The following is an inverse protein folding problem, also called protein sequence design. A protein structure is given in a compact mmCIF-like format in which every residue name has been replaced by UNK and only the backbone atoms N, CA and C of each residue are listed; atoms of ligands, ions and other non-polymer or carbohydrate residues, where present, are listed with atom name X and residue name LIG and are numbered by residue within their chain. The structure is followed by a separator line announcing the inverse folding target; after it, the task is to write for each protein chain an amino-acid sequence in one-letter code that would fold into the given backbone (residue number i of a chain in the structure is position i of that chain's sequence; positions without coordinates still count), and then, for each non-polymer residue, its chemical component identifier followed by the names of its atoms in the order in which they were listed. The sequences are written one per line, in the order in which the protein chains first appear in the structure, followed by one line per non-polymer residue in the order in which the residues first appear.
data_IF_626366607352
#
_entry.id   IF_626366607352
#
_cell.length_a   1.000
_cell.length_b   1.000
_cell.length_c   1.000
_cell.angle_alpha   90.00
_cell.angle_beta   90.00
_cell.angle_gamma   90.00
#
_symmetry.space_group_name_H-M   'P 1'
#
loop_
_entity.id
_entity.type
_entity.pdbx_description
1 polymer ?
#
# COMPACT_ATOMS: atom_id res chain seq x y z
N UNK A 1 -5.69 -10.52 31.54
CA UNK A 1 -4.63 -10.28 30.41
C UNK A 1 -5.20 -10.41 28.88
N UNK A 2 -5.83 -9.15 28.72
CA UNK A 2 -6.70 -9.68 26.99
C UNK A 2 -5.62 -9.93 26.46
N UNK A 3 -4.88 -11.47 25.32
CA UNK A 3 -4.42 -11.57 24.34
C UNK A 3 -4.68 -10.68 22.94
N UNK A 4 -3.31 -9.82 23.29
CA UNK A 4 -3.16 -8.34 22.41
C UNK A 4 -3.16 -8.92 20.79
N UNK A 5 -3.55 -9.56 20.28
CA UNK A 5 -3.42 -10.28 18.96
C UNK A 5 -4.30 -9.23 17.61
N UNK A 6 -5.29 -9.68 18.36
CA UNK A 6 -6.55 -8.90 17.47
C UNK A 6 -6.81 -7.00 17.80
N UNK A 7 -6.60 -6.63 18.99
CA UNK A 7 -6.60 -5.28 19.15
C UNK A 7 -5.64 -4.18 18.32
N UNK A 8 -4.36 -4.58 18.56
CA UNK A 8 -3.79 -4.24 17.79
C UNK A 8 -3.66 -3.37 16.56
N UNK A 9 -4.47 -3.89 15.85
CA UNK A 9 -4.84 -4.19 14.48
C UNK A 9 -6.32 -3.16 14.08
N UNK A 10 -6.87 -3.53 15.09
CA UNK A 10 -7.94 -2.71 15.00
C UNK A 10 -7.89 -1.46 15.73
N UNK A 11 -6.82 -0.95 16.95
CA UNK A 11 -6.55 0.13 17.30
C UNK A 11 -5.92 0.98 16.19
N UNK A 12 -4.57 0.86 15.84
CA UNK A 12 -3.82 1.62 14.50
C UNK A 12 -4.42 1.79 13.25
N UNK A 13 -5.97 0.90 12.79
CA UNK A 13 -6.88 0.79 12.38
C UNK A 13 -8.01 1.98 12.60
N UNK A 14 -8.56 1.77 13.81
CA UNK A 14 -9.48 2.98 14.23
C UNK A 14 -8.63 4.43 13.88
N UNK A 15 -7.36 4.26 14.09
CA UNK A 15 -6.71 5.81 13.55
C UNK A 15 -6.59 5.86 12.28
N UNK A 16 -6.10 5.45 11.43
CA UNK A 16 -6.39 4.94 10.33
C UNK A 16 -8.11 5.46 9.47
N UNK A 17 -9.19 5.26 10.25
CA UNK A 17 -9.89 5.58 10.06
C UNK A 17 -10.43 7.38 10.13
N UNK A 18 -9.72 7.50 11.49
CA UNK A 18 -9.95 8.79 11.86
C UNK A 18 -8.92 10.10 10.73
N UNK A 19 -8.22 9.45 10.33
CA UNK A 19 -6.81 9.84 9.14
C UNK A 19 -7.72 10.19 7.84
N UNK A 20 -9.22 9.09 7.48
CA UNK A 20 -9.66 9.02 6.25
C UNK A 20 -10.63 10.16 6.62
N UNK A 21 -11.28 10.10 7.67
CA UNK A 21 -12.67 10.95 7.93
C UNK A 21 -11.99 12.09 8.13
N UNK A 22 -10.86 12.48 8.36
CA UNK A 22 -11.03 14.24 8.46
C UNK A 22 -10.55 15.12 7.39
N UNK A 23 -10.41 14.45 6.54
CA UNK A 23 -10.30 16.00 4.95
C UNK A 23 -11.67 15.35 4.15
N UNK A 24 -12.70 14.14 4.24
CA UNK A 24 -13.37 13.68 3.78
C UNK A 24 -15.04 14.88 3.70
N UNK A 25 -14.50 15.69 5.21
CA UNK A 25 -15.13 17.00 5.85
C UNK A 25 -14.80 18.77 4.84
N UNK A 26 -13.46 18.22 4.42
CA UNK A 26 -12.88 19.67 4.06
C UNK A 26 -11.83 20.07 2.44
N UNK A 27 -12.82 19.97 1.65
CA UNK A 27 -12.05 20.42 0.10
C UNK A 27 -11.29 21.52 0.57
N UNK A 28 -10.02 20.80 0.04
CA UNK A 28 -9.33 21.24 -0.67
C UNK A 28 -7.96 20.77 -1.17
N UNK A 29 -7.32 20.40 -2.20
CA UNK A 29 -5.86 20.61 -2.67
C UNK A 29 -4.96 22.16 -2.37
N UNK A 30 -5.68 22.51 -1.75
CA UNK A 30 -4.94 23.80 -1.41
C UNK A 30 -3.78 23.04 0.51
N UNK A 31 -2.12 23.48 -0.71
CA UNK A 31 -1.28 23.59 0.36
C UNK A 31 -1.38 23.68 1.34
N UNK A 32 -2.28 24.16 2.25
CA UNK A 32 -2.29 24.68 3.73
C UNK A 32 -2.03 23.98 4.85
N UNK A 33 -0.70 23.67 4.99
CA UNK A 33 -0.23 23.12 6.30
C UNK A 33 -0.53 23.79 7.45
N UNK A 34 -0.87 24.89 7.06
CA UNK A 34 -0.52 25.94 8.44
C UNK A 34 -2.12 25.89 8.88
N UNK A 35 -3.37 25.67 8.36
CA UNK A 35 -4.38 25.78 8.66
C UNK A 35 -4.29 24.27 9.69
N UNK A 36 -4.24 23.34 9.59
CA UNK A 36 -3.79 22.25 10.64
C UNK A 36 -2.84 22.11 11.69
N UNK A 37 -2.04 22.48 11.21
CA UNK A 37 -0.91 23.09 12.74
C UNK A 37 -1.68 23.79 13.52
N UNK A 38 -2.53 24.55 12.77
CA UNK A 38 -3.35 25.83 14.45
C UNK A 38 -4.39 24.98 14.95
N UNK A 39 -4.90 23.78 14.44
CA UNK A 39 -6.12 23.00 15.07
C UNK A 39 -5.72 21.74 15.50
N UNK A 40 -4.21 21.61 15.82
CA UNK A 40 -4.03 20.82 16.85
C UNK A 40 -4.01 19.04 16.36
N UNK A 41 -4.18 18.77 15.48
CA UNK A 41 -4.75 17.63 14.55
C UNK A 41 -3.42 16.80 14.66
N UNK A 42 -2.63 17.09 13.96
CA UNK A 42 -1.21 16.51 14.19
C UNK A 42 -0.80 15.54 15.31
N UNK A 43 -1.03 15.89 16.87
CA UNK A 43 -0.79 15.02 17.96
C UNK A 43 -1.85 13.79 17.93
N UNK A 44 -3.06 13.89 18.00
CA UNK A 44 -3.95 12.85 17.49
C UNK A 44 -3.58 11.48 16.41
N UNK A 45 -2.77 12.38 15.04
CA UNK A 45 -2.36 11.08 14.13
C UNK A 45 -1.20 10.82 14.21
N UNK A 46 -0.44 10.76 14.92
CA UNK A 46 0.99 10.01 15.84
C UNK A 46 0.64 9.56 16.54
N UNK A 47 -0.87 9.35 16.99
CA UNK A 47 -1.19 7.81 17.92
C UNK A 47 -0.28 6.88 17.86
N UNK A 48 -0.89 5.97 16.13
CA UNK A 48 -0.55 5.05 16.09
C UNK A 48 1.23 4.52 15.84
N UNK A 49 1.65 5.66 15.53
CA UNK A 49 3.58 5.01 15.52
C UNK A 49 3.66 5.26 17.47
N UNK A 50 3.06 5.89 18.46
CA UNK A 50 3.39 6.05 19.36
C UNK A 50 2.93 4.73 20.06
N UNK A 51 1.58 4.05 20.12
CA UNK A 51 1.04 3.16 20.32
C UNK A 51 2.24 1.59 19.97
N UNK A 52 2.55 1.56 18.78
CA UNK A 52 3.50 1.14 18.24
C UNK A 52 5.02 0.97 19.22
N UNK A 53 5.51 1.93 19.02
CA UNK A 53 7.09 2.03 20.47
C UNK A 53 6.50 1.66 21.52
N UNK A 54 5.05 2.13 22.13
CA UNK A 54 4.71 1.71 23.63
C UNK A 54 4.80 0.30 23.27
N UNK A 55 4.28 -0.69 22.21
CA UNK A 55 3.95 -2.07 22.40
C UNK A 55 5.24 -2.74 22.54
N UNK A 56 6.62 -2.42 21.38
CA UNK A 56 7.83 -3.31 21.21
C UNK A 56 8.72 -2.25 22.51
N UNK A 57 8.19 -1.08 22.87
CA UNK A 57 9.34 -0.63 23.90
C UNK A 57 9.09 -0.83 25.47
N UNK A 58 7.88 -1.25 26.09
CA UNK A 58 7.26 -0.57 27.41
C UNK A 58 7.86 -0.99 28.08
N UNK A 59 9.24 -1.51 28.11
CA UNK A 59 10.58 -1.74 29.10
C UNK A 59 11.42 -0.70 29.59
N UNK A 60 11.47 0.60 29.12
CA UNK A 60 12.21 1.80 29.57
C UNK A 60 11.20 3.04 29.12
N UNK A 61 10.55 3.56 30.11
CA UNK A 61 9.80 4.62 29.72
C UNK A 61 10.86 5.83 28.97
N UNK A 62 11.67 6.09 30.09
CA UNK A 62 12.43 7.28 29.23
C UNK A 62 13.01 7.31 27.70
N UNK A 63 12.61 5.80 27.04
CA UNK A 63 13.28 5.30 25.67
C UNK A 63 12.08 5.17 24.93
N UNK A 64 10.78 4.98 25.51
CA UNK A 64 9.21 5.09 25.09
C UNK A 64 9.31 6.27 24.84
N UNK A 65 9.49 7.32 25.87
CA UNK A 65 8.60 8.51 25.39
C UNK A 65 9.86 9.53 24.50
N UNK A 66 11.41 9.44 24.84
CA UNK A 66 12.10 9.55 23.47
C UNK A 66 11.80 9.69 22.26
N UNK A 67 11.50 8.30 21.96
CA UNK A 67 11.21 7.58 20.68
C UNK A 67 9.65 8.01 20.05
N UNK A 68 8.73 7.96 21.30
CA UNK A 68 7.34 9.35 20.83
C UNK A 68 7.56 10.25 20.07
N UNK A 69 8.15 10.69 21.23
CA UNK A 69 8.46 12.11 20.71
C UNK A 69 9.43 12.50 19.17
N UNK A 70 10.39 11.59 19.19
CA UNK A 70 10.92 11.77 18.21
C UNK A 70 9.96 11.44 16.70
N UNK A 71 9.11 9.90 16.71
CA UNK A 71 8.35 9.80 16.39
C UNK A 71 7.55 11.03 15.32
N UNK A 72 6.68 11.65 16.70
CA UNK A 72 5.89 12.36 16.34
C UNK A 72 6.65 13.62 15.24
N UNK A 73 7.12 14.04 15.79
CA UNK A 73 8.29 15.04 15.18
C UNK A 73 8.70 14.57 13.53
N UNK A 74 9.11 13.23 13.64
CA UNK A 74 9.25 12.74 11.84
C UNK A 74 8.11 12.58 10.90
N UNK A 75 6.82 12.67 11.66
CA UNK A 75 5.58 12.34 11.12
C UNK A 75 5.50 13.34 10.68
N UNK A 76 5.17 14.55 11.14
CA UNK A 76 5.38 15.88 10.79
C UNK A 76 6.25 16.13 9.71
N UNK A 77 7.26 16.08 9.82
CA UNK A 77 8.32 16.30 8.61
C UNK A 77 8.09 15.84 7.40
N UNK A 78 7.54 14.58 7.89
CA UNK A 78 7.16 14.11 6.29
C UNK A 78 6.26 14.00 5.86
N UNK A 79 4.99 14.34 6.61
CA UNK A 79 3.84 15.09 5.99
C UNK A 79 4.19 16.33 4.95
N UNK A 80 4.91 17.07 6.02
CA UNK A 80 5.43 18.66 5.37
C UNK A 80 6.33 18.68 4.17
N UNK A 81 7.20 17.42 4.02
CA UNK A 81 8.11 17.49 3.01
C UNK A 81 7.33 16.75 1.86
N UNK A 82 6.15 15.88 1.89
CA UNK A 82 5.12 15.19 1.01
C UNK A 82 4.51 16.70 -0.03
N UNK A 83 3.62 17.06 1.13
CA UNK A 83 3.22 18.07 0.13
C UNK A 83 3.70 19.33 -0.03
N UNK A 84 4.69 19.55 0.42
CA UNK A 84 5.51 20.86 -0.54
C UNK A 84 6.58 20.24 -1.44
N UNK A 85 6.82 19.37 -1.25
CA UNK A 85 7.99 18.86 -2.49
C UNK A 85 7.83 18.32 -3.68
N UNK A 86 6.48 17.63 -3.27
CA UNK A 86 5.56 17.17 -4.56
C UNK A 86 4.06 17.87 -4.63
N UNK A 87 3.82 18.43 -5.04
CA UNK A 87 2.95 19.71 -5.08
C UNK A 87 2.18 19.07 -5.94
N UNK A 88 0.73 19.21 -5.65
CA UNK A 88 -0.35 18.81 -6.49
C UNK A 88 -0.16 16.76 -6.37
N UNK A 89 0.22 16.27 -5.82
CA UNK A 89 0.62 14.82 -5.81
C UNK A 89 -0.23 14.22 -5.10
N UNK A 90 -0.26 14.38 -3.83
CA UNK A 90 -0.94 14.27 -2.50
C UNK A 90 -2.24 15.08 -2.02
N UNK A 91 -3.12 14.73 -1.83
CA UNK A 91 -4.21 15.05 -0.63
C UNK A 91 -3.55 14.96 0.70
N UNK A 92 -4.36 15.53 1.65
CA UNK A 92 -3.42 15.71 2.99
C UNK A 92 -4.05 14.18 3.41
N UNK A 93 -4.92 13.35 3.39
CA UNK A 93 -5.33 12.46 3.87
C UNK A 93 -3.94 11.45 3.49
N UNK A 94 -4.17 11.07 1.72
CA UNK A 94 -2.95 10.57 1.18
C UNK A 94 -1.47 10.54 1.86
N UNK A 95 -1.16 12.17 2.07
CA UNK A 95 0.18 12.53 2.66
C UNK A 95 0.44 12.16 4.08
N UNK A 96 -0.46 11.55 4.66
CA UNK A 96 -0.56 11.27 6.46
C UNK A 96 -0.67 9.49 6.39
N UNK A 97 -1.14 8.97 5.70
CA UNK A 97 -1.35 7.70 5.39
C UNK A 97 -0.08 7.22 4.93
N UNK A 98 0.19 7.84 4.06
CA UNK A 98 1.88 7.55 3.00
C UNK A 98 2.93 7.69 4.52
N UNK A 99 2.85 8.83 4.99
CA UNK A 99 3.99 9.42 6.47
C UNK A 99 3.64 8.19 7.34
N UNK A 100 2.57 8.01 8.02
CA UNK A 100 2.41 6.67 8.80
C UNK A 100 3.33 5.27 9.00
N UNK A 101 3.02 4.96 7.34
CA UNK A 101 3.10 3.66 7.08
C UNK A 101 4.53 3.57 6.76
N UNK A 102 5.03 4.70 6.25
CA UNK A 102 6.82 4.66 6.34
C UNK A 102 7.34 4.64 7.56
N UNK A 103 6.40 5.31 8.57
CA UNK A 103 7.58 5.26 9.88
C UNK A 103 7.31 4.19 10.46
N UNK A 104 5.70 3.66 10.37
CA UNK A 104 5.56 1.91 11.11
C UNK A 104 6.56 1.14 10.71
N UNK A 105 7.07 1.70 8.47
CA UNK A 105 7.84 0.36 8.31
C UNK A 105 9.12 0.27 8.91
N UNK A 106 9.76 1.47 9.51
CA UNK A 106 10.95 2.14 9.66
C UNK A 106 11.54 1.57 11.07
N UNK A 107 10.13 2.18 11.91
CA UNK A 107 10.06 1.51 13.21
C UNK A 107 10.08 0.35 13.60
N UNK A 108 9.38 -0.71 12.99
CA UNK A 108 9.24 -2.10 12.66
C UNK A 108 10.51 -2.46 11.94
N UNK A 109 11.35 -2.15 11.08
CA UNK A 109 12.59 -2.66 10.59
C UNK A 109 13.88 -2.20 11.78
N UNK A 110 13.92 -1.55 12.13
CA UNK A 110 15.01 -0.94 12.89
C UNK A 110 14.83 -1.72 14.23
N UNK A 111 13.36 -2.17 15.07
CA UNK A 111 13.07 -3.17 15.86
C UNK A 111 13.70 -4.63 15.44
N UNK A 112 13.25 -4.72 14.27
CA UNK A 112 13.65 -6.12 13.55
C UNK A 112 15.41 -6.45 13.40
N UNK A 113 16.43 -5.44 13.44
CA UNK A 113 17.29 -5.24 13.04
C UNK A 113 18.05 -5.38 14.81
N UNK A 114 17.38 -4.77 15.68
CA UNK A 114 17.93 -4.45 17.11
C UNK A 114 18.15 -6.06 17.98
N UNK A 115 16.93 -6.39 17.64
CA UNK A 115 16.81 -7.90 17.63
C UNK A 115 17.29 -8.82 17.34
N UNK A 116 18.17 -9.09 16.59
CA UNK A 116 19.40 -9.57 16.00
C UNK A 116 20.48 -9.31 16.21
N UNK A 117 20.78 -8.14 16.35
CA UNK A 117 22.37 -8.37 16.97
C UNK A 117 22.68 -8.05 18.41
N UNK A 118 21.05 -7.65 19.09
CA UNK A 118 21.44 -7.36 20.50
C UNK A 118 21.35 -8.55 21.51
N UNK A 119 20.73 -9.67 20.71
CA UNK A 119 20.10 -10.78 21.58
C UNK A 119 19.78 -10.43 22.48
N UNK A 120 18.68 -9.14 22.46
CA UNK A 120 18.35 -8.71 23.37
C UNK A 120 17.12 -9.65 23.73
N UNK A 121 16.98 -10.08 25.08
CA UNK A 121 15.82 -11.12 25.26
C UNK A 121 14.48 -10.53 25.57
N UNK A 122 14.39 -9.53 25.15
CA UNK A 122 13.21 -8.24 25.42
C UNK A 122 12.37 -8.40 24.03
N UNK A 123 12.86 -8.75 23.03
CA UNK A 123 11.85 -8.68 21.69
C UNK A 123 11.06 -10.32 20.89
N UNK A 124 10.28 -10.59 21.96
CA UNK A 124 10.19 -12.40 21.65
C UNK A 124 8.97 -12.33 20.22
N UNK A 125 8.63 -11.56 20.06
CA UNK A 125 7.16 -11.19 19.07
C UNK A 125 8.41 -11.03 17.84
N UNK A 126 9.55 -10.33 17.80
CA UNK A 126 10.43 -10.03 16.51
C UNK A 126 11.55 -11.22 16.55
N UNK A 127 11.66 -11.98 17.66
CA UNK A 127 12.62 -13.42 17.10
C UNK A 127 11.81 -14.63 16.18
N UNK A 128 10.68 -14.59 15.88
CA UNK A 128 10.02 -15.24 14.93
C UNK A 128 9.79 -14.71 13.61
N UNK A 129 10.00 -13.46 12.96
CA UNK A 129 10.31 -13.06 11.91
C UNK A 129 10.31 -13.57 10.46
N UNK A 130 9.82 -14.04 9.72
CA UNK A 130 10.08 -14.99 8.28
C UNK A 130 11.04 -13.84 8.00
N UNK A 131 12.12 -15.11 6.84
CA UNK A 131 13.06 -14.55 6.01
C UNK A 131 12.88 -13.70 5.42
N UNK A 132 11.59 -14.07 4.55
CA UNK A 132 10.72 -13.17 3.62
C UNK A 132 11.12 -11.54 3.82
N UNK A 133 10.19 -11.55 4.98
CA UNK A 133 10.40 -10.25 5.34
C UNK A 133 11.67 -9.88 5.48
N UNK A 134 12.44 -10.16 6.68
CA UNK A 134 13.86 -9.53 6.93
C UNK A 134 14.47 -9.47 5.20
N UNK A 135 14.27 -10.40 3.63
CA UNK A 135 14.51 -9.96 2.89
C UNK A 135 14.07 -8.30 2.37
N UNK A 136 12.57 -8.15 2.22
CA UNK A 136 12.14 -7.21 2.06
C UNK A 136 12.34 -5.93 2.66
N UNK A 137 12.44 -5.81 4.03
CA UNK A 137 12.84 -4.79 4.79
C UNK A 137 14.26 -3.98 4.32
N UNK A 138 15.61 -4.81 3.82
CA UNK A 138 16.34 -4.63 3.22
C UNK A 138 16.36 -4.30 2.10
N UNK A 139 15.72 -4.77 1.34
CA UNK A 139 15.52 -4.22 -0.36
C UNK A 139 15.15 -3.16 -0.21
N UNK A 140 13.67 -2.73 1.16
CA UNK A 140 13.04 -1.76 0.82
C UNK A 140 14.09 -0.24 1.30
N UNK A 141 14.71 -0.72 2.54
CA UNK A 141 15.64 0.54 2.78
C UNK A 141 16.52 0.45 2.13
N UNK A 142 17.47 -0.30 1.88
CA UNK A 142 18.45 0.11 0.35
C UNK A 142 18.14 0.73 -0.34
N UNK A 143 16.93 0.63 -1.26
CA UNK A 143 16.43 1.25 -2.61
C UNK A 143 15.91 2.38 -1.81
N UNK A 144 15.46 2.81 -0.61
CA UNK A 144 15.20 4.32 -0.58
C UNK A 144 16.44 5.45 -0.25
N UNK A 145 17.38 4.63 0.20
CA UNK A 145 18.41 5.25 0.46
C UNK A 145 19.46 5.59 -0.82
N UNK A 146 19.33 4.77 -1.77
CA UNK A 146 19.76 4.66 -2.80
C UNK A 146 18.60 6.13 -3.94
N UNK A 147 18.03 5.91 -3.48
CA UNK A 147 16.59 6.98 -4.09
C UNK A 147 17.23 8.20 -3.51
N UNK A 148 17.21 8.42 -2.28
CA UNK A 148 17.46 9.48 -1.66
C UNK A 148 18.98 10.06 -1.56
N UNK A 149 20.00 9.22 -2.31
CA UNK A 149 21.64 9.72 -2.40
C UNK A 149 21.18 9.87 -4.16
N UNK A 150 20.46 9.67 -4.74
CA UNK A 150 20.62 10.25 -6.25
C UNK A 150 19.54 11.56 -6.51
N UNK A 151 18.49 11.76 -5.02
CA UNK A 151 17.58 12.91 -5.08
C UNK A 151 18.88 14.27 -4.62
N UNK A 152 19.55 13.93 -3.54
CA UNK A 152 20.65 14.98 -2.80
C UNK A 152 21.66 15.23 -3.82
N UNK A 153 22.27 13.96 -5.02
CA UNK A 153 23.82 14.36 -5.40
C UNK A 153 23.29 14.54 -6.63
N UNK A 154 23.07 15.37 -7.55
CA UNK A 154 22.59 15.54 -9.28
C UNK A 154 23.61 14.86 -9.95
N UNK A 155 24.92 14.64 -9.43
CA UNK A 155 25.64 14.33 -10.64
C UNK A 155 26.21 12.72 -10.81
N UNK A 156 25.05 12.05 -9.64
CA UNK A 156 25.31 10.75 -9.37
C UNK A 156 23.95 10.43 -10.72
N UNK A 157 23.24 10.72 -11.53
CA UNK A 157 21.92 10.11 -12.12
C UNK A 157 22.32 10.19 -13.69
N UNK A 158 23.38 10.58 -13.64
CA UNK A 158 24.24 9.89 -14.77
C UNK A 158 25.28 9.39 -15.21
N UNK A 159 25.76 8.30 -16.88
CA UNK A 159 26.72 8.06 -17.07
C UNK A 159 27.35 6.79 -16.14
N UNK A 160 28.68 6.53 -15.70
CA UNK A 160 29.17 5.47 -14.96
C UNK A 160 28.89 5.78 -13.46
N UNK A 161 28.60 6.83 -12.94
CA UNK A 161 28.81 7.67 -11.38
C UNK A 161 27.18 6.89 -11.29
N UNK A 162 26.12 6.92 -12.32
CA UNK A 162 24.81 6.46 -11.76
C UNK A 162 24.92 4.78 -11.58
N UNK A 163 26.19 4.22 -12.54
CA UNK A 163 26.00 2.88 -11.99
C UNK A 163 27.11 1.98 -10.92
N UNK A 164 27.88 2.96 -10.66
CA UNK A 164 28.49 2.95 -9.72
C UNK A 164 27.93 3.23 -8.15
N UNK A 165 27.00 4.26 -8.23
CA UNK A 165 26.13 4.52 -6.89
C UNK A 165 25.02 3.45 -7.38
N UNK A 166 24.53 2.71 -7.85
CA UNK A 166 23.41 1.39 -8.03
C UNK A 166 24.39 0.03 -7.62
N UNK A 167 25.38 -0.04 -7.90
CA UNK A 167 26.40 -0.60 -7.80
C UNK A 167 26.74 -0.83 -6.20
N UNK A 168 27.04 0.11 -5.57
CA UNK A 168 27.66 0.45 -4.53
C UNK A 168 26.23 0.49 -3.15
N UNK A 169 24.85 0.82 -3.99
CA UNK A 169 24.12 -0.30 -2.74
C UNK A 169 23.93 -1.42 -3.14
N UNK A 170 23.45 -1.55 -4.48
CA UNK A 170 23.55 -3.32 -4.29
C UNK A 170 24.68 -4.33 -3.94
N UNK A 171 26.15 -3.74 -3.64
CA UNK A 171 26.80 -4.69 -2.33
C UNK A 171 26.34 -4.34 -0.94
N UNK A 172 26.25 -3.27 -0.81
CA UNK A 172 25.60 -2.85 0.67
C UNK A 172 24.67 -3.83 1.03
N UNK A 173 23.17 -3.39 -0.04
CA UNK A 173 22.12 -5.01 0.19
C UNK A 173 22.66 -6.35 0.62
N UNK A 174 23.53 -6.39 -0.65
CA UNK A 174 24.16 -8.19 -0.85
C UNK A 174 24.75 -8.24 0.58
N UNK A 175 25.65 -7.47 1.10
CA UNK A 175 26.35 -7.58 2.83
C UNK A 175 25.37 -7.68 3.49
N UNK A 176 24.61 -6.62 3.81
CA UNK A 176 23.36 -6.93 4.61
C UNK A 176 22.70 -8.06 4.61
N UNK A 177 21.94 -8.60 3.30
CA UNK A 177 21.71 -9.81 3.21
C UNK A 177 22.82 -10.77 4.19
N UNK A 178 23.70 -11.13 3.92
CA UNK A 178 24.38 -12.04 3.97
C UNK A 178 24.69 -12.01 5.57
N UNK A 179 25.13 -10.64 6.47
CA UNK A 179 25.19 -10.64 7.52
C UNK A 179 23.67 -11.01 8.36
N UNK A 180 22.78 -10.96 7.80
CA UNK A 180 21.31 -11.26 8.67
C UNK A 180 20.64 -12.19 8.10
N UNK A 181 20.72 -12.89 7.15
CA UNK A 181 20.11 -14.15 6.81
C UNK A 181 21.50 -15.50 7.08
N UNK A 182 22.46 -15.24 6.98
CA UNK A 182 23.58 -16.26 6.91
C UNK A 182 23.84 -17.16 5.88
N UNK A 183 23.20 -16.67 4.62
CA UNK A 183 22.68 -17.44 3.71
C UNK A 183 23.37 -16.66 2.56
N UNK A 184 23.29 -17.48 1.23
CA UNK A 184 23.64 -16.76 -0.16
C UNK A 184 21.81 -15.83 -0.23
N UNK A 185 22.01 -15.18 -0.47
CA UNK A 185 20.61 -14.68 -1.38
C UNK A 185 19.96 -14.98 -2.78
N UNK A 186 20.65 -14.91 -3.55
CA UNK A 186 20.36 -15.98 -4.76
C UNK A 186 19.60 -16.82 -4.45
N UNK A 187 20.76 -18.14 -4.40
CA UNK A 187 20.20 -19.56 -4.02
C UNK A 187 19.31 -19.50 -2.78
N UNK A 188 18.79 -18.73 -2.22
CA UNK A 188 17.84 -18.56 -0.62
C UNK A 188 16.73 -18.25 -1.83
N UNK A 189 16.65 -17.26 -2.63
CA UNK A 189 15.73 -16.88 -3.40
C UNK A 189 15.14 -17.57 -4.48
N UNK A 190 16.31 -18.34 -5.01
CA UNK A 190 15.79 -19.76 -6.17
C UNK A 190 14.92 -20.99 -5.43
N UNK A 191 15.55 -21.16 -4.37
CA UNK A 191 14.98 -22.76 -3.25
C UNK A 191 13.37 -21.98 -3.13
N UNK A 192 13.71 -20.62 -2.45
CA UNK A 192 12.09 -19.75 -2.01
C UNK A 192 11.05 -20.16 -3.13
N UNK A 193 11.54 -20.02 -3.86
CA UNK A 193 10.58 -19.34 -5.18
C UNK A 193 10.18 -20.87 -5.87
N UNK A 194 11.61 -22.27 -5.80
CA UNK A 194 10.83 -23.60 -6.08
C UNK A 194 10.74 -24.35 -5.07
N UNK A 195 10.10 -24.23 -3.72
CA UNK A 195 9.19 -24.21 -3.01
C UNK A 195 8.59 -25.41 -2.98
N UNK A 196 7.32 -25.65 -3.83
CA UNK A 196 6.16 -26.48 -4.23
C UNK A 196 5.86 -25.76 -5.69
N UNK A 197 5.26 -26.79 -6.05
CA UNK A 197 4.70 -26.64 -7.49
C UNK A 197 3.93 -25.88 -7.39
N UNK A 198 2.67 -25.18 -6.43
CA UNK A 198 1.88 -24.26 -6.11
C UNK A 198 2.54 -22.83 -6.44
N UNK A 199 3.61 -22.23 -5.86
CA UNK A 199 4.44 -21.35 -6.02
C UNK A 199 4.96 -21.24 -7.41
N UNK A 200 5.42 -22.45 -7.67
CA UNK A 200 5.92 -22.19 -9.24
C UNK A 200 4.78 -21.91 -10.42
N UNK A 201 3.74 -22.36 -9.86
CA UNK A 201 2.48 -22.12 -10.97
C UNK A 201 2.08 -20.84 -10.84
N UNK A 202 2.16 -20.22 -9.59
CA UNK A 202 1.57 -18.81 -8.97
C UNK A 202 2.68 -17.92 -9.99
N UNK A 203 3.87 -18.33 -9.74
CA UNK A 203 5.00 -17.00 -10.18
C UNK A 203 4.69 -17.42 -12.11
N UNK A 204 4.67 -18.20 -12.15
CA UNK A 204 4.27 -18.74 -13.85
C UNK A 204 2.71 -17.89 -14.27
N UNK A 205 1.95 -18.23 -13.44
CA UNK A 205 0.71 -17.11 -14.21
C UNK A 205 1.02 -15.61 -13.57
N UNK A 206 1.60 -14.91 -12.75
CA UNK A 206 1.99 -13.95 -12.53
C UNK A 206 2.83 -13.07 -13.63
N UNK A 207 3.68 -13.57 -13.91
CA UNK A 207 4.92 -13.67 -15.24
C UNK A 207 3.72 -13.36 -16.66
N UNK A 208 3.01 -14.05 -16.67
CA UNK A 208 2.12 -14.51 -17.81
C UNK A 208 1.10 -13.24 -17.51
N UNK A 209 0.50 -12.64 -16.57
CA UNK A 209 -0.09 -11.59 -16.61
C UNK A 209 0.31 -10.04 -16.15
N UNK A 210 1.95 -9.90 -15.98
CA UNK A 210 2.62 -9.13 -16.03
C UNK A 210 3.00 -8.88 -17.29
N UNK A 211 3.20 -10.26 -18.14
CA UNK A 211 3.77 -9.34 -19.81
C UNK A 211 2.37 -9.07 -20.48
N UNK A 212 1.44 -9.96 -19.96
CA UNK A 212 -0.09 -9.40 -20.55
C UNK A 212 -0.12 -7.28 -20.57
N UNK A 213 -0.04 -7.36 -19.12
CA UNK A 213 -0.07 -6.07 -18.85
C UNK A 213 0.98 -5.21 -19.70
N UNK A 214 1.98 -5.13 -19.60
CA UNK A 214 3.49 -4.68 -20.72
C UNK A 214 2.54 -4.76 -22.22
N UNK A 215 2.21 -5.82 -23.16
CA UNK A 215 1.50 -5.56 -24.36
C UNK A 215 0.41 -4.82 -24.45
N UNK A 216 -0.36 -4.85 -23.17
CA UNK A 216 -1.65 -3.68 -23.00
C UNK A 216 -1.32 -2.39 -23.37
N UNK A 217 0.38 -1.88 -22.47
CA UNK A 217 0.70 -0.97 -22.65
C UNK A 217 1.28 -0.28 -23.78
N UNK A 218 1.49 -1.21 -24.28
CA UNK A 218 2.44 -0.86 -25.71
C UNK A 218 0.80 -0.92 -26.88
N UNK A 219 0.11 -1.71 -26.81
CA UNK A 219 -1.22 -1.85 -27.67
C UNK A 219 -1.66 -0.23 -27.68
N UNK A 220 -2.10 0.31 -26.43
CA UNK A 220 -2.47 1.51 -25.70
C UNK A 220 -1.95 2.62 -26.22
N UNK A 221 -0.45 2.37 -26.23
CA UNK A 221 0.21 3.33 -26.78
C UNK A 221 0.43 3.55 -28.58
N UNK A 222 0.54 2.57 -29.18
CA UNK A 222 0.13 2.36 -30.56
C UNK A 222 -0.82 3.32 -31.29
N UNK A 223 -2.13 3.54 -30.06
CA UNK A 223 -3.01 4.47 -30.48
C UNK A 223 -2.69 5.91 -31.20
N UNK A 224 -2.61 6.58 -32.00
CA UNK A 224 -1.86 8.02 -32.35
C UNK A 224 -3.28 9.11 -31.68
N UNK A 225 -2.66 10.33 -30.53
CA UNK A 225 -3.51 10.73 -30.25
C UNK A 225 -4.80 10.36 -29.21
N UNK A 226 -4.16 9.04 -28.80
CA UNK A 226 -5.28 8.35 -28.49
C UNK A 226 -5.19 8.83 -26.26
N UNK A 227 -6.20 9.09 -25.86
CA UNK A 227 -6.62 9.08 -24.10
C UNK A 227 -7.12 8.02 -23.52
N UNK A 228 -6.49 6.97 -22.49
CA UNK A 228 -6.93 6.29 -21.97
C UNK A 228 -8.35 6.71 -21.31
N UNK A 229 -9.83 5.97 -21.35
CA UNK A 229 -10.80 6.16 -20.77
C UNK A 229 -10.29 5.43 -19.24
N UNK A 230 -11.04 6.09 -18.61
CA UNK A 230 -11.45 5.46 -17.38
C UNK A 230 -11.96 3.94 -16.69
N UNK A 231 -12.36 3.06 -18.16
CA UNK A 231 -12.90 1.76 -18.24
C UNK A 231 -11.35 1.27 -18.61
N UNK A 232 -10.69 1.61 -19.74
CA UNK A 232 -9.47 1.15 -20.05
C UNK A 232 -8.65 1.11 -19.00
N UNK A 233 -8.36 2.09 -18.00
CA UNK A 233 -7.78 1.62 -16.94
C UNK A 233 -8.09 1.04 -15.53
N UNK A 234 -9.39 0.43 -16.16
CA UNK A 234 -10.04 -0.77 -15.26
C UNK A 234 -9.07 -2.22 -15.75
N UNK A 235 -8.77 -2.23 -17.09
CA UNK A 235 -7.89 -3.22 -16.92
C UNK A 235 -6.63 -3.86 -16.01
N UNK A 236 -6.28 -2.73 -15.38
CA UNK A 236 -4.97 -3.07 -14.32
C UNK A 236 -5.78 -3.06 -13.04
N UNK A 237 -7.06 -3.16 -12.64
CA UNK A 237 -7.92 -3.64 -11.81
C UNK A 237 -8.18 -4.98 -11.43
N UNK A 238 -8.64 -5.11 -13.13
CA UNK A 238 -8.93 -6.51 -13.17
C UNK A 238 -7.39 -7.71 -12.87
N UNK A 239 -6.55 -7.36 -13.55
CA UNK A 239 -4.88 -7.79 -13.17
C UNK A 239 -4.88 -8.30 -11.89
N UNK A 240 -4.63 -7.03 -11.22
CA UNK A 240 -4.63 -6.54 -9.79
C UNK A 240 -5.49 -8.05 -8.76
N UNK A 241 -6.56 -8.10 -9.30
CA UNK A 241 -7.56 -9.24 -8.79
C UNK A 241 -6.90 -10.57 -9.19
N UNK A 242 -6.96 -10.78 -10.56
CA UNK A 242 -6.55 -12.32 -11.16
C UNK A 242 -4.96 -12.56 -10.30
N UNK A 243 -4.76 -11.92 -9.88
CA UNK A 243 -2.89 -11.76 -8.97
C UNK A 243 -3.45 -12.18 -7.62
N UNK A 244 -4.23 -11.47 -7.36
CA UNK A 244 -4.13 -11.48 -5.68
C UNK A 244 -5.15 -12.46 -5.15
N UNK A 245 -6.41 -13.05 -5.79
CA UNK A 245 -7.27 -13.69 -4.99
C UNK A 245 -6.65 -14.80 -5.19
N UNK A 246 -5.59 -15.52 -6.04
CA UNK A 246 -5.27 -16.64 -6.05
C UNK A 246 -4.24 -16.78 -5.28
N UNK A 247 -3.20 -15.33 -5.16
CA UNK A 247 -2.15 -15.32 -4.59
C UNK A 247 -2.36 -15.41 -2.73
N UNK A 248 -3.68 -14.99 -2.26
CA UNK A 248 -4.64 -15.21 -0.62
C UNK A 248 -4.80 -16.37 -0.31
N UNK A 249 -5.66 -17.44 -1.28
CA UNK A 249 -6.02 -18.56 -1.25
C UNK A 249 -5.03 -19.36 -1.34
N UNK A 250 -3.70 -19.18 -2.05
CA UNK A 250 -2.76 -20.41 -2.13
C UNK A 250 -1.69 -20.22 -1.66
N UNK A 251 -1.22 -18.82 -2.03
CA UNK A 251 0.49 -18.92 -0.72
C UNK A 251 0.44 -17.33 -0.70
N UNK A 252 -0.12 -16.77 0.48
CA UNK A 252 -0.45 -15.79 1.38
C UNK A 252 1.48 -15.35 1.36
N UNK A 253 2.40 -15.80 1.43
CA UNK A 253 3.86 -15.47 2.31
C UNK A 253 4.52 -15.01 0.38
N UNK A 254 4.65 -15.86 -0.35
CA UNK A 254 4.70 -15.48 -1.33
C UNK A 254 3.68 -14.15 -2.03
N UNK A 255 2.74 -14.29 -1.92
CA UNK A 255 2.19 -12.90 -2.06
C UNK A 255 2.74 -11.45 -1.65
N UNK A 256 2.94 -11.95 -0.51
CA UNK A 256 3.60 -11.00 0.57
C UNK A 256 4.79 -10.45 0.13
N UNK A 257 5.83 -11.10 -0.14
CA UNK A 257 7.14 -11.17 -0.68
C UNK A 257 7.03 -10.18 -1.92
N UNK A 258 6.34 -10.59 -2.95
CA UNK A 258 6.37 -10.55 -4.37
C UNK A 258 5.53 -9.21 -4.45
N UNK A 259 4.47 -8.46 -3.88
CA UNK A 259 3.85 -7.16 -3.65
C UNK A 259 4.73 -6.42 -2.79
N UNK A 260 5.97 -6.11 -2.16
CA UNK A 260 6.76 -5.46 -1.56
C UNK A 260 8.07 -5.22 -2.29
N UNK A 261 8.14 -6.09 -3.36
CA UNK A 261 8.84 -6.21 -4.48
C UNK A 261 8.97 -5.51 -5.45
N UNK A 262 7.25 -5.62 -5.93
CA UNK A 262 6.39 -4.82 -6.67
C UNK A 262 6.48 -3.33 -6.22
N UNK A 263 5.79 -3.01 -5.15
CA UNK A 263 6.37 -1.57 -4.83
C UNK A 263 7.43 -1.11 -4.62
N UNK A 264 8.54 -2.04 -3.96
CA UNK A 264 10.10 -1.21 -4.49
C UNK A 264 10.33 -0.88 -5.88
N UNK A 265 10.03 -1.91 -6.64
CA UNK A 265 9.93 -1.59 -8.03
C UNK A 265 9.12 -0.11 -8.47
N UNK A 266 7.81 0.01 -8.19
CA UNK A 266 7.21 1.13 -8.78
C UNK A 266 7.76 2.31 -7.89
N UNK A 267 8.01 2.61 -6.96
CA UNK A 267 8.84 3.25 -6.12
C UNK A 267 10.22 3.86 -7.09
N UNK A 268 11.25 2.73 -7.67
CA UNK A 268 12.29 2.98 -8.16
C UNK A 268 12.39 3.49 -9.34
N UNK A 269 10.99 3.05 -10.20
CA UNK A 269 10.79 3.73 -11.84
C UNK A 269 10.39 4.81 -12.11
N UNK A 270 9.05 5.28 -10.72
CA UNK A 270 8.60 6.59 -10.75
C UNK A 270 9.37 7.55 -10.28
N UNK A 271 10.97 7.38 -9.38
CA UNK A 271 11.59 7.95 -9.15
C UNK A 271 12.61 8.53 -10.02
N UNK A 272 12.86 7.41 -11.12
CA UNK A 272 14.03 6.99 -12.36
C UNK A 272 13.27 7.99 -12.91
N UNK A 273 11.59 8.06 -13.41
CA UNK A 273 11.14 9.21 -14.40
C UNK A 273 11.17 10.55 -13.31
N UNK A 274 10.62 10.81 -12.34
CA UNK A 274 11.34 11.99 -11.61
C UNK A 274 12.67 12.57 -12.44
N UNK A 275 13.49 11.73 -11.67
CA UNK A 275 14.90 12.27 -11.79
C UNK A 275 15.46 12.26 -13.36
N UNK A 276 14.55 12.40 -14.24
CA UNK A 276 15.02 12.12 -15.21
C UNK A 276 16.24 10.99 -16.14
N UNK A 277 16.51 9.69 -15.37
CA UNK A 277 17.58 8.88 -15.82
C UNK A 277 17.70 9.00 -17.06
N UNK A 278 18.99 8.98 -17.90
CA UNK A 278 18.36 8.60 -19.24
C UNK A 278 18.23 7.14 -19.40
N UNK A 279 17.63 7.35 -21.06
CA UNK A 279 17.01 5.92 -21.40
C UNK A 279 15.71 5.86 -20.65
N UNK A 280 15.99 5.40 -19.29
CA UNK A 280 14.30 5.22 -18.58
C UNK A 280 13.21 5.94 -18.02
N UNK A 281 13.77 7.31 -17.88
CA UNK A 281 13.02 7.99 -17.11
C UNK A 281 12.24 8.78 -18.70
N UNK A 282 12.56 8.83 -19.57
CA UNK A 282 11.98 8.79 -21.04
C UNK A 282 11.09 7.99 -21.26
N UNK A 283 11.12 6.69 -21.17
CA UNK A 283 10.91 5.64 -21.43
C UNK A 283 9.37 5.06 -20.53
N UNK A 284 9.59 5.55 -19.70
CA UNK A 284 8.52 5.11 -18.61
C UNK A 284 7.46 6.40 -18.41
N UNK A 285 8.04 7.82 -18.67
CA UNK A 285 7.27 8.66 -19.24
C UNK A 285 6.13 8.81 -20.16
N UNK A 286 6.96 8.04 -21.14
CA UNK A 286 6.10 7.81 -22.58
C UNK A 286 5.03 7.19 -22.25
N UNK A 287 5.46 5.88 -21.48
CA UNK A 287 4.64 4.68 -21.43
C UNK A 287 3.39 5.10 -20.78
N UNK A 288 3.31 5.62 -19.60
CA UNK A 288 2.50 6.28 -18.60
C UNK A 288 1.50 7.51 -19.29
N UNK A 289 1.83 8.14 -20.27
CA UNK A 289 1.33 9.37 -20.31
C UNK A 289 0.17 9.53 -21.18
N UNK A 290 -0.27 8.59 -21.61
CA UNK A 290 -1.73 7.61 -22.08
C UNK A 290 -2.50 7.58 -20.79
N UNK A 291 -2.12 7.24 -19.98
CA UNK A 291 -2.93 6.92 -18.64
C UNK A 291 -3.13 8.07 -17.82
N UNK A 292 -2.54 8.93 -17.80
CA UNK A 292 -2.62 9.99 -16.55
C UNK A 292 -4.17 10.72 -16.43
N UNK A 293 -4.95 10.80 -15.21
CA UNK A 293 -5.87 11.50 -14.98
C UNK A 293 -5.51 12.55 -14.10
N UNK A 294 -6.84 13.31 -13.72
CA UNK A 294 -6.74 13.97 -12.80
C UNK A 294 -6.70 14.13 -11.64
N UNK A 295 -6.30 12.71 -11.24
CA UNK A 295 -5.78 12.44 -10.07
C UNK A 295 -4.72 12.26 -10.04
N UNK A 296 -3.21 12.42 -11.06
CA UNK A 296 -2.20 12.07 -11.19
C UNK A 296 -1.26 13.52 -12.29
N UNK A 297 -2.27 14.47 -11.41
CA UNK A 297 -1.91 15.58 -11.70
C UNK A 297 -0.62 16.26 -11.36
N UNK A 298 -0.12 16.11 -10.21
CA UNK A 298 1.13 16.20 -9.76
C UNK A 298 2.64 16.30 -10.36
N UNK A 299 3.28 15.86 -9.26
CA UNK A 299 4.66 15.55 -9.63
C UNK A 299 4.66 14.48 -9.78
N UNK A 300 4.00 13.62 -8.63
CA UNK A 300 3.98 12.09 -8.45
C UNK A 300 3.02 11.34 -9.61
N UNK A 301 2.84 10.55 -10.31
CA UNK A 301 2.06 9.37 -10.40
C UNK A 301 1.46 8.26 -9.62
N UNK A 302 0.50 8.27 -8.68
CA UNK A 302 0.51 7.70 -7.77
C UNK A 302 -0.73 6.59 -7.77
N UNK A 303 -1.59 6.65 -8.92
CA UNK A 303 -2.92 5.83 -8.97
C UNK A 303 -2.75 3.97 -9.40
N UNK A 304 -1.54 3.29 -9.68
CA UNK A 304 -1.02 2.28 -9.74
C UNK A 304 0.04 1.95 -8.66
N UNK A 305 0.79 2.54 -8.04
CA UNK A 305 1.44 2.73 -6.48
C UNK A 305 0.22 2.42 -5.58
N UNK A 306 -0.93 3.49 -5.47
CA UNK A 306 -2.11 3.05 -4.72
C UNK A 306 -2.56 2.01 -4.66
N UNK A 307 -2.93 1.28 -6.28
CA UNK A 307 -3.53 0.18 -6.27
C UNK A 307 -3.01 -0.96 -5.50
N UNK A 308 -1.71 -1.06 -6.08
CA UNK A 308 -0.77 -1.75 -5.25
C UNK A 308 -0.57 -1.68 -3.76
N UNK A 309 -0.89 -0.68 -3.38
CA UNK A 309 -0.64 -0.36 -1.71
C UNK A 309 -1.92 -0.42 -1.10
N UNK A 310 -3.08 -0.18 -1.67
CA UNK A 310 -4.25 -0.43 -1.48
C UNK A 310 -4.61 -2.15 -0.99
N UNK A 311 -4.16 -2.90 -2.53
CA UNK A 311 -4.66 -4.47 -1.89
C UNK A 311 -3.65 -5.43 -1.60
N UNK A 312 -2.42 -4.75 -0.87
CA UNK A 312 -1.41 -5.43 -0.23
C UNK A 312 -1.87 -4.70 1.31
N UNK A 313 -1.85 -3.64 1.33
CA UNK A 313 -2.07 -2.86 3.27
C UNK A 313 -3.04 -3.48 3.68
N UNK A 314 -3.95 -4.44 3.82
CA UNK A 314 -4.51 -5.66 4.42
C UNK A 314 -4.18 -7.11 4.99
N UNK A 315 -3.17 -7.12 3.63
CA UNK A 315 -2.14 -8.46 4.26
C UNK A 315 -1.13 -7.98 4.83
N UNK A 316 -0.24 -6.85 4.43
CA UNK A 316 0.73 -6.32 5.42
C UNK A 316 0.45 -6.11 6.50
N UNK A 317 -0.72 -5.11 6.93
CA UNK A 317 -1.31 -4.86 8.27
C UNK A 317 -1.34 -6.20 8.79
N UNK A 318 -2.19 -7.65 8.30
CA UNK A 318 -2.92 -8.58 9.47
C UNK A 318 -1.59 -9.07 10.09
N UNK A 319 0.14 -8.99 9.65
CA UNK A 319 0.72 -9.59 9.76
C UNK A 319 0.82 -11.48 10.13
N UNK A 320 1.88 -11.91 11.07
CA UNK A 320 2.30 -13.28 10.49
C UNK A 320 1.62 -13.92 11.65
N UNK A 321 0.30 -14.11 12.12
CA UNK A 321 -0.90 -14.46 13.04
C UNK A 321 -0.98 -16.25 12.48
N UNK A 322 0.06 -17.21 13.46
CA UNK A 322 -0.54 -18.39 13.31
C UNK A 322 -2.01 -18.68 13.39
N UNK A 323 -2.33 -19.24 12.06
CA UNK A 323 -3.62 -19.68 11.87
C UNK A 323 -4.56 -18.69 10.67
N UNK A 324 -3.97 -17.65 10.15
CA UNK A 324 -4.64 -16.36 9.03
C UNK A 324 -4.19 -17.49 7.30
N UNK A 325 -5.03 -18.68 7.24
CA UNK A 325 -5.16 -19.14 6.20
C UNK A 325 -6.02 -18.31 5.17
N UNK A 326 -5.75 -18.07 4.15
CA UNK A 326 -6.44 -17.17 3.07
C UNK A 326 -8.03 -17.14 2.92
N UNK A 327 -8.69 -17.33 4.06
CA UNK A 327 -10.00 -17.19 4.18
C UNK A 327 -10.75 -15.92 5.00
N UNK A 328 -9.76 -14.96 5.32
CA UNK A 328 -9.91 -13.94 6.44
C UNK A 328 -10.46 -12.99 5.31
N UNK A 329 -11.59 -12.61 5.38
CA UNK A 329 -12.35 -11.27 4.49
C UNK A 329 -11.56 -9.95 4.58
N UNK A 330 -10.81 -10.37 5.76
CA UNK A 330 -10.13 -8.94 5.60
C UNK A 330 -9.28 -8.30 4.65
N UNK A 331 -8.14 -9.54 4.41
CA UNK A 331 -7.52 -9.64 2.83
C UNK A 331 -8.01 -9.61 1.70
N UNK A 332 -9.06 -9.57 1.55
CA UNK A 332 -9.89 -9.46 0.43
C UNK A 332 -10.45 -7.45 0.28
N UNK A 333 -10.31 -6.66 1.41
CA UNK A 333 -10.70 -6.10 1.27
C UNK A 333 -10.20 -4.66 0.27
N UNK A 334 -8.95 -4.88 -0.75
CA UNK A 334 -8.84 -4.44 -1.41
C UNK A 334 -9.24 -4.68 -3.03
N UNK A 335 -9.49 -5.93 -3.09
CA UNK A 335 -9.70 -6.96 -4.38
C UNK A 335 -11.83 -6.58 -4.02
N UNK A 336 -12.60 -6.23 -2.98
CA UNK A 336 -13.85 -6.07 -2.76
C UNK A 336 -14.19 -4.65 -3.05
N UNK A 337 -13.51 -3.70 -2.39
CA UNK A 337 -13.73 -2.60 -2.96
C UNK A 337 -13.58 -1.72 -3.89
N UNK A 338 -12.19 -1.81 -4.55
CA UNK A 338 -11.31 -1.36 -5.72
C UNK A 338 -11.35 -2.22 -6.84
N UNK A 339 -11.25 -3.48 -6.56
CA UNK A 339 -11.19 -4.39 -7.59
C UNK A 339 -12.66 -5.12 -8.68
N UNK A 340 -13.77 -5.04 -7.41
CA UNK A 340 -15.07 -5.36 -7.44
C UNK A 340 -16.05 -4.21 -7.38
N UNK A 341 -15.94 -3.67 -6.84
CA UNK A 341 -16.51 -2.02 -6.39
C UNK A 341 -16.28 -0.78 -7.37
N UNK A 342 -15.45 -0.20 -7.18
CA UNK A 342 -14.64 0.74 -7.90
C UNK A 342 -14.82 0.76 -9.39
N UNK A 343 -14.26 -0.73 -9.83
CA UNK A 343 -14.63 -1.18 -11.16
C UNK A 343 -16.28 -1.38 -11.60
N UNK A 344 -17.25 -1.75 -10.80
CA UNK A 344 -19.03 -2.07 -11.02
C UNK A 344 -19.30 -0.33 -10.75
N UNK A 345 -18.45 0.39 -9.81
CA UNK A 345 -18.83 2.04 -10.33
C UNK A 345 -18.41 2.60 -10.84
N UNK A 346 -17.33 2.43 -11.54
CA UNK A 346 -17.04 3.26 -13.17
C UNK A 346 -17.93 3.02 -14.21
N UNK A 347 -18.10 1.74 -14.50
CA UNK A 347 -19.07 0.60 -15.42
C UNK A 347 -20.37 0.86 -15.57
N UNK A 348 -21.26 0.95 -13.99
CA UNK A 348 -22.30 1.58 -13.68
C UNK A 348 -22.77 2.71 -14.43
N UNK A 349 -21.27 4.11 -13.65
CA UNK A 349 -21.55 5.10 -13.78
C UNK A 349 -21.40 5.07 -15.32
N UNK A 350 -21.02 4.84 -16.03
CA UNK A 350 -20.89 5.15 -18.03
C UNK A 350 -21.88 4.89 -18.32
N UNK A 351 -21.95 3.49 -17.92
CA UNK A 351 -23.40 2.97 -18.88
C UNK A 351 -25.00 3.63 -18.16
N UNK A 352 -25.03 3.78 -17.43
CA UNK A 352 -26.15 3.75 -16.42
C UNK A 352 -26.18 4.75 -16.02
N UNK A 353 -25.47 5.96 -15.59
CA UNK A 353 -25.69 7.20 -14.70
C UNK A 353 -26.33 8.53 -15.70
N UNK A 354 -27.07 8.35 -14.74
CA UNK A 354 -27.90 9.69 -15.05
C UNK A 354 -28.22 11.32 -13.86
N UNK A 355 -28.10 10.39 -12.45
CA UNK A 355 -27.99 11.07 -11.23
C UNK A 355 -26.97 11.33 -10.69
N UNK A 356 -26.53 12.35 -10.93
CA UNK A 356 -25.14 12.89 -9.92
C UNK A 356 -25.11 13.15 -8.47
N UNK A 357 -24.45 12.84 -7.69
CA UNK A 357 -24.33 13.11 -6.58
C UNK A 357 -23.48 14.39 -5.93
N UNK A 358 -24.53 15.24 -5.16
CA UNK A 358 -24.61 16.72 -4.83
C UNK A 358 -22.45 16.92 -4.58
N UNK A 359 -21.92 17.54 -5.10
CA UNK A 359 -20.93 18.05 -5.37
C UNK A 359 -19.74 16.82 -5.91
N UNK A 360 -19.86 16.07 -6.93
CA UNK A 360 -19.32 15.04 -7.53
C UNK A 360 -19.71 14.89 -8.90
N UNK A 361 -18.59 14.30 -9.26
CA UNK A 361 -18.92 13.88 -11.15
C UNK A 361 -19.24 12.53 -10.72
N UNK A 362 -19.65 11.72 -9.81
CA UNK A 362 -20.02 10.18 -9.24
C UNK A 362 -21.55 9.86 -9.38
N UNK A 363 -22.21 8.86 -10.07
CA UNK A 363 -23.34 9.08 -10.43
C UNK A 363 -24.21 7.88 -9.43
N UNK A 364 -25.51 8.26 -8.76
CA UNK A 364 -26.50 7.08 -7.66
C UNK A 364 -25.96 6.14 -8.27
N UNK A 365 -26.64 5.93 -9.68
CA UNK A 365 -26.64 4.72 -10.04
C UNK A 365 -25.44 3.62 -10.34
N UNK A 366 -24.00 4.13 -10.28
CA UNK A 366 -22.56 3.50 -9.79
C UNK A 366 -22.38 3.03 -8.57
N UNK A 367 -22.82 4.11 -7.79
CA UNK A 367 -22.77 3.65 -5.98
C UNK A 367 -23.90 2.69 -6.12
N UNK A 368 -24.83 2.54 -6.73
CA UNK A 368 -25.85 1.51 -6.50
C UNK A 368 -25.17 -0.18 -7.13
N UNK A 369 -24.64 -0.03 -8.46
CA UNK A 369 -24.12 -1.32 -8.91
C UNK A 369 -22.81 -1.76 -7.99
N UNK A 370 -21.84 -0.75 -7.32
CA UNK A 370 -21.01 -1.06 -6.18
C UNK A 370 -21.35 -1.77 -5.33
N UNK A 371 -22.35 -1.15 -4.85
CA UNK A 371 -23.23 -1.63 -3.57
C UNK A 371 -23.63 -2.88 -4.08
N UNK A 372 -24.18 -3.05 -4.78
CA UNK A 372 -24.14 -5.00 -5.13
C UNK A 372 -23.28 -5.88 -5.68
N UNK A 373 -22.53 -5.07 -6.54
CA UNK A 373 -21.23 -5.83 -6.73
C UNK A 373 -20.05 -6.17 -5.52
N UNK A 374 -19.87 -5.45 -4.61
CA UNK A 374 -18.87 -5.66 -3.03
C UNK A 374 -20.26 -6.63 -2.18
N UNK A 375 -21.52 -6.71 -2.17
CA UNK A 375 -22.17 -7.51 -1.48
C UNK A 375 -21.93 -8.89 -1.91
N UNK A 376 -22.35 -9.18 -2.94
CA UNK A 376 -22.18 -10.07 -4.04
C UNK A 376 -21.01 -11.05 -3.42
N UNK A 377 -19.43 -9.97 -3.79
CA UNK A 377 -18.30 -10.85 -3.60
C UNK A 377 -17.82 -10.54 -2.24
N UNK A 378 -18.31 -9.74 -1.22
CA UNK A 378 -18.44 -10.02 0.03
C UNK A 378 -19.06 -11.38 0.77
N UNK A 379 -19.78 -11.62 0.11
CA UNK A 379 -21.15 -13.04 1.07
C UNK A 379 -20.22 -13.77 0.04
N UNK A 380 -19.94 -14.13 -1.21
CA UNK A 380 -18.70 -15.20 -1.52
C UNK A 380 -18.23 -15.54 -0.55
N UNK A 381 -17.15 -14.30 -0.43
CA UNK A 381 -15.95 -14.61 0.30
C UNK A 381 -16.05 -15.17 1.95
N UNK A 382 -17.22 -14.45 2.23
CA UNK A 382 -17.23 -14.41 3.70
C UNK A 382 -17.87 -15.86 3.60
N UNK A 383 -18.42 -16.94 2.98
CA UNK A 383 -18.87 -18.36 2.97
C UNK A 383 -17.99 -18.79 2.63
N UNK A 384 -17.17 -18.89 2.01
CA UNK A 384 -15.61 -19.56 1.90
C UNK A 384 -14.72 -19.38 3.17
N UNK A 385 -14.82 -18.70 4.34
CA UNK A 385 -13.98 -18.67 5.17
C UNK A 385 -14.65 -19.06 6.76
N UNK A 386 -15.59 -17.86 6.65
CA UNK A 386 -16.44 -17.86 7.80
C UNK A 386 -17.71 -18.25 8.13
N UNK A 387 -18.42 -18.07 9.67
CA UNK A 387 -19.89 -18.35 9.04
C UNK A 387 -21.06 -17.28 8.94
N UNK A 388 -22.23 -17.75 8.66
CA UNK A 388 -23.15 -16.79 8.38
C UNK A 388 -23.65 -16.40 9.39
N UNK A 389 -23.19 -15.33 10.25
CA UNK A 389 -24.04 -14.78 11.69
C UNK A 389 -24.49 -13.66 11.30
N UNK A 390 -25.99 -13.26 12.26
CA UNK A 390 -26.23 -11.98 11.73
C UNK A 390 -25.53 -10.83 12.02
N UNK A 391 -23.84 -11.31 13.04
CA UNK A 391 -23.04 -9.99 13.32
C UNK A 391 -22.35 -9.99 12.48
N UNK A 392 -22.11 -11.15 11.20
CA UNK A 392 -20.53 -10.70 10.47
C UNK A 392 -21.42 -10.36 9.03
N UNK A 393 -22.96 -10.58 9.14
CA UNK A 393 -23.83 -10.49 7.94
C UNK A 393 -23.82 -8.49 8.14
N UNK A 394 -23.98 -7.54 9.17
CA UNK A 394 -24.42 -6.79 9.78
C UNK A 394 -22.97 -6.05 8.92
N UNK A 395 -21.95 -6.32 9.70
CA UNK A 395 -20.43 -5.73 9.32
C UNK A 395 -20.18 -5.62 8.07
N UNK A 396 -20.62 -6.67 6.93
CA UNK A 396 -20.46 -6.52 6.16
C UNK A 396 -21.24 -5.46 5.14
N UNK A 397 -23.01 -5.49 5.38
CA UNK A 397 -23.99 -4.33 5.10
C UNK A 397 -23.44 -3.18 5.38
N UNK A 398 -22.79 -3.13 6.56
CA UNK A 398 -22.16 -1.79 7.16
C UNK A 398 -21.18 -1.40 5.90
N UNK A 399 -19.75 -2.23 6.58
CA UNK A 399 -18.94 -1.91 5.57
C UNK A 399 -18.90 -1.52 4.26
N UNK A 400 -19.67 -2.22 3.09
CA UNK A 400 -20.05 -2.09 2.13
C UNK A 400 -20.74 -0.83 1.56
N UNK A 401 -21.64 -0.14 2.36
CA UNK A 401 -22.79 0.83 2.62
C UNK A 401 -21.96 1.90 2.84
N UNK A 402 -21.00 1.73 3.25
CA UNK A 402 -19.97 3.25 4.07
C UNK A 402 -19.04 3.12 2.70
N UNK A 403 -18.21 2.06 2.57
CA UNK A 403 -17.14 1.97 1.72
C UNK A 403 -18.09 2.85 0.16
N UNK A 404 -19.01 2.20 -0.46
CA UNK A 404 -20.07 2.78 -1.28
C UNK A 404 -20.00 4.41 -0.82
N UNK A 405 -20.31 4.85 -0.27
CA UNK A 405 -20.67 6.52 0.29
C UNK A 405 -19.26 7.37 0.24
N UNK A 406 -18.44 6.77 0.83
CA UNK A 406 -16.91 7.50 0.75
C UNK A 406 -16.52 7.29 -0.61
N UNK A 407 -16.42 6.56 -1.42
CA UNK A 407 -16.42 6.43 -2.84
C UNK A 407 -17.14 7.46 -3.56
N UNK A 408 -18.45 7.74 -3.46
CA UNK A 408 -18.88 8.91 -4.39
C UNK A 408 -18.69 9.93 -3.71
N UNK A 409 -17.85 10.08 -2.53
CA UNK A 409 -17.62 11.67 -2.16
C UNK A 409 -16.63 11.59 -2.24
N UNK A 410 -15.51 11.16 -1.55
CA UNK A 410 -13.73 11.15 -1.59
C UNK A 410 -13.68 12.05 -3.04
N UNK A 411 -12.01 12.84 -2.50
CA UNK A 411 -11.67 13.58 -3.49
C UNK A 411 -9.96 13.01 -3.85
N UNK A 412 -10.15 12.46 -2.73
CA UNK A 412 -8.86 11.39 -2.64
C UNK A 412 -8.55 9.91 -3.95
N UNK A 413 -7.58 9.80 -3.85
CA UNK A 413 -7.41 8.50 -4.67
C UNK A 413 -8.22 7.05 -3.81
N UNK A 414 -9.68 6.25 -4.77
CA UNK A 414 -10.10 5.65 -4.04
C UNK A 414 -9.49 4.47 -4.13
N UNK A 415 -8.26 3.39 -4.88
CA UNK A 415 -6.80 2.84 -4.82
C UNK A 415 -6.64 3.02 -3.39
N UNK A 416 -6.00 3.81 -2.97
CA UNK A 416 -5.65 3.77 -1.11
C UNK A 416 -6.77 4.11 -0.09
N UNK A 417 -8.03 4.83 0.06
CA UNK A 417 -8.89 5.06 0.82
C UNK A 417 -9.59 3.44 1.13
N UNK A 418 -10.34 3.16 -0.30
CA UNK A 418 -11.18 2.25 0.11
C UNK A 418 -10.98 1.09 0.28
N UNK A 419 -9.76 0.71 0.31
CA UNK A 419 -9.54 -0.76 1.05
C UNK A 419 -9.19 -0.61 2.31
N UNK A 420 -8.41 0.44 2.79
CA UNK A 420 -8.21 0.80 4.22
C UNK A 420 -9.74 1.20 4.90
N UNK A 421 -10.45 2.02 4.39
CA UNK A 421 -11.50 1.62 4.82
C UNK A 421 -12.41 0.66 4.86
N UNK A 422 -12.19 -0.18 4.00
CA UNK A 422 -13.50 -1.41 4.10
C UNK A 422 -12.57 -2.91 4.74
N UNK A 423 -11.59 -2.67 5.15
CA UNK A 423 -10.88 -3.42 5.91
C UNK A 423 -11.18 -2.83 7.16
N UNK A 424 -11.64 -1.84 7.66
CA UNK A 424 -11.86 -1.26 8.95
C UNK A 424 -12.73 -2.11 9.61
N UNK A 425 -13.64 -2.38 8.76
CA UNK A 425 -15.24 -2.78 8.98
C UNK A 425 -15.02 -4.81 9.22
N UNK A 426 -14.22 -4.79 8.45
CA UNK A 426 -14.11 -6.55 7.99
C UNK A 426 -13.14 -7.06 8.75
N UNK A 427 -12.33 -5.98 9.64
CA UNK A 427 -11.24 -6.77 10.84
C UNK A 427 -12.01 -7.32 12.26
N UNK A 428 -13.26 -6.42 12.14
CA UNK A 428 -14.04 -7.00 13.55
C UNK A 428 -14.97 -8.36 12.90
N UNK A 429 -14.72 -9.26 12.26
CA UNK A 429 -15.61 -10.79 11.70
C UNK A 429 -14.08 -11.58 12.09
N UNK A 430 -12.63 -10.89 12.21
CA UNK A 430 -12.02 -11.95 13.41
C UNK A 430 -12.05 -11.36 14.71
#
# INVERSE_FOLDING_TARGET
MIKFSSGIYILLFNICLCTLLVPIVQESKRNDYDWLRDKGYNVVLSIPPSLFIWHFFSYNFLLIYTLCLFGILYYNYLVKNLLIKCPGSFTYGEAQVISQGIMLFVLYSIATLLSKIVELRNFPAVATVPESVICLQILLLGCLLLVHTLCLIPSLRQGINFVFCCTTFSGIMMYAWHVTLKKDIFIWMWLYCLHDQKRVFLILFWLLSTFSSVTFVIWVNYKPNYKASTLVRKYFHLIICIIYVPGIFYDLDLLRLASGIALTAFIVLEMFRILNIPIIGPAIKSAFEVFLDEKDSGVLILTNIYLLIGCSSPIWLTGYISGTKGYHISLLSGIISVGFGDAAASMGGTFFGKHHWAGSNKTFEGSICAVVTQSIASFYFLVLGHELSLYNITIIIIAVLLTSLIEAKTTQVDNLVLPLFMFSFLCWIH
#
